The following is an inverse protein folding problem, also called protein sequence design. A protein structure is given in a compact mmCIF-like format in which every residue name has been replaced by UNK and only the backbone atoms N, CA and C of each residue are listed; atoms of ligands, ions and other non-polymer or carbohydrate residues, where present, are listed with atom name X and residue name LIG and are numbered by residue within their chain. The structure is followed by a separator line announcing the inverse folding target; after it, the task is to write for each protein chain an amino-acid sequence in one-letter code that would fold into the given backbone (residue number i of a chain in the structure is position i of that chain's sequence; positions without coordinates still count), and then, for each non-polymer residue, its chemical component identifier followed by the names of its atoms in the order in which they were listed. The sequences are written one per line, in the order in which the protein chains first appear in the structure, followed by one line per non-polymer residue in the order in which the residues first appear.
data_IF_552932342443
#
_entry.id   IF_552932342443
#
_cell.length_a   1.000
_cell.length_b   1.000
_cell.length_c   1.000
_cell.angle_alpha   90.00
_cell.angle_beta   90.00
_cell.angle_gamma   90.00
#
_symmetry.space_group_name_H-M   'P 1'
#
loop_
_entity.id
_entity.type
_entity.pdbx_description
1 polymer ?
#
# COMPACT_ATOMS: atom_id res chain seq x y z
N UNK A 1 -34.67 -17.71 9.74
CA UNK A 1 -33.18 -17.24 10.88
C UNK A 1 -32.03 -17.33 10.24
N UNK A 2 -31.59 -18.94 9.96
CA UNK A 2 -30.32 -18.76 9.23
C UNK A 2 -30.07 -17.87 8.02
N UNK A 3 -31.02 -17.99 7.15
CA UNK A 3 -31.10 -16.97 5.72
C UNK A 3 -30.48 -15.75 6.17
N UNK A 4 -31.40 -15.40 7.05
CA UNK A 4 -31.47 -13.77 7.53
C UNK A 4 -29.87 -13.19 8.29
N UNK A 5 -29.47 -13.78 8.68
CA UNK A 5 -27.86 -14.01 9.70
C UNK A 5 -26.75 -14.05 8.56
N UNK A 6 -26.84 -14.57 7.74
CA UNK A 6 -25.96 -15.34 6.26
C UNK A 6 -26.23 -13.93 5.63
N UNK A 7 -27.01 -13.09 5.27
CA UNK A 7 -27.39 -12.23 4.28
C UNK A 7 -27.20 -10.94 5.26
N UNK A 8 -26.92 -10.76 6.44
CA UNK A 8 -26.78 -9.65 7.38
C UNK A 8 -24.96 -9.58 7.51
N UNK A 9 -24.51 -10.70 7.37
CA UNK A 9 -22.95 -10.68 7.56
C UNK A 9 -22.74 -10.74 6.25
N UNK A 10 -23.29 -10.81 4.88
CA UNK A 10 -22.51 -10.53 3.74
C UNK A 10 -22.47 -8.97 3.46
N UNK A 11 -24.02 -8.21 3.56
CA UNK A 11 -23.99 -6.71 3.90
C UNK A 11 -23.01 -6.46 4.08
N UNK A 12 -22.49 -6.89 5.90
CA UNK A 12 -21.32 -6.72 6.56
C UNK A 12 -20.07 -6.65 5.82
N UNK A 13 -20.09 -7.69 5.17
CA UNK A 13 -18.61 -7.86 4.52
C UNK A 13 -18.45 -6.70 3.69
N UNK A 14 -19.58 -6.85 2.70
CA UNK A 14 -19.40 -6.33 1.41
C UNK A 14 -19.34 -4.21 1.85
N UNK A 15 -20.32 -4.33 2.67
CA UNK A 15 -19.52 -2.43 3.60
C UNK A 15 -17.85 -2.22 3.95
N UNK A 16 -17.77 -3.57 4.56
CA UNK A 16 -16.53 -3.49 4.93
C UNK A 16 -15.14 -3.14 3.98
N UNK A 17 -15.39 -4.66 2.77
CA UNK A 17 -15.03 -4.73 1.46
C UNK A 17 -14.80 -3.44 0.97
N UNK A 18 -15.99 -2.32 0.37
CA UNK A 18 -16.03 -1.04 -0.27
C UNK A 18 -15.07 -0.49 0.82
N UNK A 19 -15.28 0.08 2.21
CA UNK A 19 -14.20 0.86 2.79
C UNK A 19 -13.26 0.58 2.93
N UNK A 20 -12.51 -0.88 2.54
CA UNK A 20 -11.34 -0.96 2.40
C UNK A 20 -10.84 -0.67 1.19
N UNK A 21 -11.59 -1.14 0.10
CA UNK A 21 -11.07 -0.76 -0.94
C UNK A 21 -11.00 1.15 -1.48
N UNK A 22 -11.41 1.85 -1.00
CA UNK A 22 -11.44 3.10 -1.46
C UNK A 22 -10.15 3.75 -0.13
N UNK A 23 -10.30 2.78 1.10
CA UNK A 23 -9.13 3.38 1.73
C UNK A 23 -7.64 2.99 1.15
N UNK A 24 -7.85 2.19 0.27
CA UNK A 24 -6.14 1.57 -0.57
C UNK A 24 -6.36 2.39 -2.20
N UNK A 25 -7.36 2.80 -2.30
CA UNK A 25 -7.19 3.83 -3.60
C UNK A 25 -6.79 5.45 -3.27
N UNK A 26 -7.29 5.51 -1.87
CA UNK A 26 -6.44 6.88 -1.14
C UNK A 26 -5.49 6.69 -0.79
N UNK A 27 -5.18 5.34 -0.15
CA UNK A 27 -3.64 5.23 0.15
C UNK A 27 -2.44 5.16 -1.18
N UNK A 28 -2.94 4.40 -2.24
CA UNK A 28 -1.95 4.42 -3.54
C UNK A 28 -1.79 5.81 -4.21
N UNK A 29 -3.07 6.93 -3.86
CA UNK A 29 -2.92 8.18 -4.37
C UNK A 29 -1.80 8.86 -3.28
N UNK A 30 -1.19 8.49 -2.11
CA UNK A 30 -0.81 9.55 -1.48
C UNK A 30 0.77 8.60 -1.19
N UNK A 31 1.17 7.59 -1.46
CA UNK A 31 2.15 6.78 -2.23
C UNK A 31 2.30 7.66 -3.65
N UNK A 32 0.99 8.01 -4.28
CA UNK A 32 2.17 8.64 -6.11
C UNK A 32 2.07 10.36 -5.33
N UNK A 33 1.78 10.82 -4.79
CA UNK A 33 1.96 12.00 -4.42
C UNK A 33 3.36 11.80 -3.65
N UNK A 34 3.71 11.38 -2.57
CA UNK A 34 5.19 10.95 -2.12
C UNK A 34 6.13 10.92 -3.07
N UNK A 35 6.00 10.03 -4.47
CA UNK A 35 6.72 9.91 -4.75
C UNK A 35 7.18 11.26 -6.11
N UNK A 36 6.18 11.91 -6.37
CA UNK A 36 5.99 13.15 -7.33
C UNK A 36 6.80 13.59 -6.34
N UNK A 37 6.46 14.24 -5.18
CA UNK A 37 7.50 14.85 -4.32
C UNK A 37 9.28 14.69 -4.09
N UNK A 38 9.23 13.11 -4.36
CA UNK A 38 10.67 12.98 -4.25
C UNK A 38 11.56 12.69 -5.69
N UNK A 39 10.62 12.95 -6.49
CA UNK A 39 10.94 13.04 -7.92
C UNK A 39 11.61 14.73 -8.00
N UNK A 40 10.62 15.49 -7.49
CA UNK A 40 11.45 16.82 -7.58
C UNK A 40 12.30 17.45 -7.04
N UNK A 41 12.59 16.50 -5.26
CA UNK A 41 13.65 17.16 -4.84
C UNK A 41 14.95 16.28 -5.38
N UNK A 42 14.89 15.27 -5.73
CA UNK A 42 15.94 14.65 -6.84
C UNK A 42 16.42 14.72 -8.42
N UNK A 43 15.12 15.76 -8.70
CA UNK A 43 15.23 16.06 -10.16
C UNK A 43 16.88 16.11 -10.40
N UNK A 44 17.90 17.05 -9.80
CA UNK A 44 18.91 17.28 -10.23
C UNK A 44 19.71 15.96 -10.25
N UNK A 45 19.34 15.25 -9.09
CA UNK A 45 20.34 13.78 -9.30
C UNK A 45 19.87 12.69 -10.84
N UNK A 46 18.47 12.95 -10.92
CA UNK A 46 17.91 11.80 -12.28
C UNK A 46 18.86 12.66 -13.27
N UNK A 47 18.98 13.84 -13.37
CA UNK A 47 19.78 14.96 -14.68
C UNK A 47 21.48 14.26 -14.87
N UNK A 48 22.24 14.22 -13.93
CA UNK A 48 23.18 13.55 -13.79
C UNK A 48 23.19 12.32 -14.02
N UNK A 49 22.38 11.32 -13.70
CA UNK A 49 22.49 9.88 -14.39
C UNK A 49 22.25 10.00 -15.46
N UNK A 50 21.28 10.37 -16.34
CA UNK A 50 21.09 10.39 -17.19
C UNK A 50 21.94 10.88 -18.13
N UNK A 51 22.93 12.51 -17.48
CA UNK A 51 24.07 12.85 -18.53
C UNK A 51 25.06 11.78 -18.74
N UNK A 52 25.41 11.08 -17.67
CA UNK A 52 26.40 10.05 -17.64
C UNK A 52 26.02 8.78 -18.33
N UNK A 53 24.98 8.77 -18.88
CA UNK A 53 23.99 7.70 -19.72
C UNK A 53 23.24 6.69 -19.41
N UNK A 54 22.34 7.04 -17.78
CA UNK A 54 21.33 6.32 -17.64
C UNK A 54 19.52 6.18 -18.36
N UNK A 55 19.61 4.82 -19.04
CA UNK A 55 18.40 4.99 -19.45
C UNK A 55 17.02 4.91 -19.06
N UNK A 56 15.96 5.52 -19.54
CA UNK A 56 14.78 6.10 -18.94
C UNK A 56 14.38 4.77 -18.05
N UNK A 57 14.64 3.77 -18.11
CA UNK A 57 14.56 2.16 -18.03
C UNK A 57 14.98 1.96 -16.84
N UNK A 58 15.97 2.27 -16.12
CA UNK A 58 16.67 1.96 -15.31
C UNK A 58 16.09 2.89 -13.68
N UNK A 59 16.27 4.64 -14.89
CA UNK A 59 16.04 5.81 -13.92
C UNK A 59 14.05 5.09 -13.18
N UNK A 60 13.31 4.37 -14.31
CA UNK A 60 12.51 3.84 -14.19
C UNK A 60 11.81 2.59 -13.35
N UNK A 61 12.86 1.79 -13.38
CA UNK A 61 13.28 0.51 -12.41
C UNK A 61 13.66 1.34 -10.67
N UNK A 62 14.34 1.86 -10.91
CA UNK A 62 14.27 2.59 -9.78
C UNK A 62 13.15 3.19 -8.73
N UNK A 63 12.50 4.29 -9.28
CA UNK A 63 11.48 4.23 -8.81
C UNK A 63 10.33 3.47 -8.55
N UNK A 64 10.36 2.59 -9.13
CA UNK A 64 9.03 1.32 -9.05
C UNK A 64 9.40 0.85 -8.29
N UNK A 65 10.82 0.31 -7.83
CA UNK A 65 11.61 -0.63 -6.81
C UNK A 65 11.63 0.23 -5.65
N UNK A 66 11.81 1.77 -5.36
CA UNK A 66 11.36 2.66 -4.16
C UNK A 66 10.10 2.18 -3.77
N UNK A 67 9.23 2.51 -4.45
CA UNK A 67 7.48 2.46 -4.44
C UNK A 67 7.13 1.24 -3.41
N UNK A 68 7.81 -0.05 -4.50
CA UNK A 68 7.25 -1.47 -4.02
C UNK A 68 7.87 -2.02 -2.94
N UNK A 69 8.84 -0.85 -2.19
CA UNK A 69 10.03 -1.08 -0.90
C UNK A 69 9.06 -0.88 0.28
N UNK A 70 8.28 0.56 -0.30
CA UNK A 70 7.75 1.29 0.76
C UNK A 70 6.35 0.95 0.89
N UNK A 71 5.66 0.17 0.32
CA UNK A 71 4.17 -0.55 -0.37
C UNK A 71 4.35 -1.91 0.92
N UNK A 72 5.76 -2.38 0.56
CA UNK A 72 6.08 -4.24 1.82
C UNK A 72 6.12 -3.59 2.73
N UNK A 73 6.80 -2.28 3.20
CA UNK A 73 6.57 -1.92 4.36
C UNK A 73 5.50 -1.64 4.98
N UNK A 74 5.00 -0.73 3.96
CA UNK A 74 3.41 -0.37 4.45
C UNK A 74 2.25 -2.01 4.97
N UNK A 75 2.49 -2.63 4.09
CA UNK A 75 1.82 -4.12 4.17
C UNK A 75 2.78 -4.77 5.26
N UNK A 76 3.67 -4.96 6.22
CA UNK A 76 4.17 -5.40 6.73
C UNK A 76 3.67 -4.96 8.31
N UNK A 77 3.69 -3.84 8.45
CA UNK A 77 3.08 -2.71 9.01
C UNK A 77 1.89 -2.93 9.35
N UNK A 78 0.93 -2.56 8.27
CA UNK A 78 -0.41 -3.10 8.57
C UNK A 78 -0.60 -4.24 8.94
N UNK A 79 -0.59 -5.66 8.48
CA UNK A 79 -0.66 -6.85 9.08
C UNK A 79 -0.23 -6.79 10.32
N UNK A 80 0.96 -6.64 11.27
CA UNK A 80 1.39 -6.48 12.76
C UNK A 80 0.40 -5.71 13.34
N UNK A 81 0.13 -4.23 12.58
CA UNK A 81 -0.99 -3.40 13.41
C UNK A 81 -2.76 -4.21 13.64
N UNK A 82 -2.46 -4.75 12.04
CA UNK A 82 -4.01 -5.34 12.03
C UNK A 82 -3.79 -6.44 13.10
N UNK A 83 -3.04 -7.48 13.53
CA UNK A 83 -3.01 -8.57 14.30
C UNK A 83 -2.92 -8.00 15.79
N UNK A 84 -2.38 -6.94 15.79
CA UNK A 84 -2.16 -6.24 16.86
C UNK A 84 -3.76 -5.93 17.90
N UNK A 85 -4.41 -5.00 16.81
CA UNK A 85 -6.11 -4.71 17.13
C UNK A 85 -7.05 -5.94 17.31
N UNK A 86 -6.75 -6.69 16.57
CA UNK A 86 -7.74 -8.45 16.75
C UNK A 86 -7.27 -8.74 18.11
N UNK A 87 -5.73 -8.94 18.24
CA UNK A 87 -5.42 -9.78 20.06
C UNK A 87 -6.05 -8.74 20.58
N UNK A 88 -6.19 -7.19 20.72
CA UNK A 88 -6.98 -6.06 22.02
C UNK A 88 -8.39 -6.58 22.03
N UNK A 89 -9.25 -6.48 20.81
CA UNK A 89 -10.43 -6.90 20.72
C UNK A 89 -10.95 -8.30 21.27
N UNK A 90 -9.95 -9.30 21.19
CA UNK A 90 -10.39 -10.55 21.74
C UNK A 90 -10.05 -10.64 23.04
N UNK A 91 -8.99 -10.41 23.86
CA UNK A 91 -8.52 -9.90 25.26
C UNK A 91 -9.45 -9.20 26.15
N UNK A 92 -10.40 -8.11 25.05
CA UNK A 92 -11.35 -7.50 25.80
C UNK A 92 -12.76 -7.42 25.87
N UNK A 93 -13.24 -8.65 24.45
CA UNK A 93 -14.12 -9.53 24.80
C UNK A 93 -15.04 -9.96 25.68
N UNK A 94 -14.72 -10.53 26.83
CA UNK A 94 -14.76 -11.39 28.06
C UNK A 94 -15.69 -10.35 28.70
N UNK A 95 -14.82 -9.26 28.71
CA UNK A 95 -15.15 -8.23 30.06
C UNK A 95 -16.22 -6.97 29.18
N UNK A 96 -16.34 -6.85 27.98
CA UNK A 96 -17.26 -6.28 27.60
C UNK A 96 -18.97 -6.73 27.05
N UNK A 97 -18.56 -8.11 26.59
CA UNK A 97 -19.36 -8.61 25.88
C UNK A 97 -20.08 -9.97 26.95
N UNK A 98 -20.69 -10.18 27.72
CA UNK A 98 -20.68 -11.13 28.70
C UNK A 98 -21.99 -11.79 27.84
N UNK A 99 -21.43 -12.89 27.21
CA UNK A 99 -22.12 -14.15 26.56
C UNK A 99 -22.13 -14.48 25.15
N UNK A 100 -20.58 -13.52 24.39
CA UNK A 100 -20.41 -14.14 23.16
C UNK A 100 -19.21 -14.95 23.71
N UNK A 101 -19.10 -16.11 22.66
CA UNK A 101 -18.42 -17.43 22.61
C UNK A 101 -16.80 -16.97 23.11
N UNK A 102 -15.79 -18.25 23.37
CA UNK A 102 -14.51 -18.33 23.01
C UNK A 102 -14.50 -17.53 21.39
N UNK A 103 -14.13 -16.50 21.34
CA UNK A 103 -13.58 -15.44 19.58
C UNK A 103 -11.85 -16.02 19.67
N UNK A 104 -12.05 -16.64 18.69
CA UNK A 104 -10.40 -17.18 18.11
C UNK A 104 -10.34 -16.74 17.03
N UNK A 105 -8.95 -16.36 17.20
CA UNK A 105 -7.82 -15.69 15.89
C UNK A 105 -7.94 -17.12 14.89
N UNK A 106 -8.29 -16.77 13.70
CA UNK A 106 -7.42 -17.66 13.01
C UNK A 106 -6.61 -16.80 11.62
N UNK A 107 -5.65 -17.16 11.60
CA UNK A 107 -4.63 -16.45 10.94
C UNK A 107 -4.25 -17.33 9.63
N UNK A 108 -5.13 -17.25 8.84
CA UNK A 108 -4.55 -18.53 7.73
C UNK A 108 -3.14 -17.84 6.77
N UNK A 109 -2.22 -18.70 7.02
CA UNK A 109 -0.89 -18.04 6.39
C UNK A 109 -1.37 -17.55 4.55
N UNK A 110 -2.19 -18.57 3.93
CA UNK A 110 -2.80 -17.92 2.31
C UNK A 110 -3.51 -16.41 2.47
N UNK A 111 -3.85 -16.11 2.86
CA UNK A 111 -4.52 -15.06 3.31
C UNK A 111 -2.95 -13.75 3.67
N UNK A 112 -2.21 -13.96 4.61
CA UNK A 112 -1.12 -13.10 4.99
C UNK A 112 -0.27 -12.91 3.50
N UNK A 113 -0.11 -14.36 2.64
CA UNK A 113 0.58 -13.97 1.59
C UNK A 113 -0.25 -13.08 0.40
N UNK A 114 -1.27 -13.27 -0.22
CA UNK A 114 -2.51 -12.41 -0.49
C UNK A 114 -2.17 -11.00 -0.38
N UNK A 115 -1.87 -11.06 0.95
CA UNK A 115 -2.41 -9.57 1.14
C UNK A 115 -1.08 -8.30 0.99
N UNK A 116 0.01 -9.34 1.48
CA UNK A 116 2.25 -8.92 1.00
C UNK A 116 1.44 -8.93 -0.38
N UNK A 117 1.37 -9.55 -1.07
CA UNK A 117 1.10 -9.37 -2.68
C UNK A 117 0.52 -8.36 -3.10
N UNK A 118 -0.55 -8.19 -2.47
CA UNK A 118 -1.49 -7.05 -3.13
C UNK A 118 -1.23 -5.69 -3.09
N UNK A 119 -0.28 -5.63 -1.34
CA UNK A 119 0.50 -4.17 -1.04
C UNK A 119 1.29 -4.27 -2.12
N UNK A 120 2.55 -4.76 -2.41
CA UNK A 120 3.38 -4.73 -3.63
C UNK A 120 2.37 -4.38 -4.75
N UNK A 121 1.65 -4.98 -5.32
CA UNK A 121 0.81 -4.49 -6.86
C UNK A 121 0.23 -3.25 -6.74
N UNK A 122 -0.41 -2.48 -5.39
CA UNK A 122 -0.74 -1.63 -5.08
C UNK A 122 0.05 -0.49 -5.26
N UNK A 123 1.67 -0.66 -4.79
CA UNK A 123 2.66 0.30 -4.55
C UNK A 123 3.50 0.14 -6.22
N UNK A 124 2.91 -0.60 -7.11
CA UNK A 124 3.87 -0.39 -8.04
C UNK A 124 2.59 -0.29 -8.96
N UNK A 125 1.60 -0.28 -8.87
CA UNK A 125 0.12 0.72 -10.07
C UNK A 125 0.39 2.54 -9.30
N UNK A 126 0.89 2.39 -8.20
CA UNK A 126 0.78 3.77 -7.30
C UNK A 126 1.66 4.13 -8.33
N UNK A 127 2.60 3.58 -8.21
CA UNK A 127 4.61 4.47 -8.44
C UNK A 127 5.23 4.34 -9.91
N UNK A 128 4.05 3.48 -10.84
CA UNK A 128 4.56 3.57 -12.03
C UNK A 128 4.12 4.92 -12.90
N UNK A 129 3.10 5.86 -12.70
CA UNK A 129 3.09 7.34 -13.01
C UNK A 129 4.42 7.94 -12.80
N UNK A 130 4.29 8.43 -11.48
CA UNK A 130 5.45 9.45 -11.03
C UNK A 130 6.73 8.53 -11.75
N UNK A 131 6.88 7.25 -11.64
CA UNK A 131 8.50 6.55 -12.11
C UNK A 131 8.68 6.81 -13.72
N UNK A 132 7.59 6.95 -14.18
CA UNK A 132 7.48 7.06 -16.19
C UNK A 132 7.56 8.48 -16.13
N UNK A 133 7.18 9.32 -15.65
CA UNK A 133 7.54 11.11 -15.27
C UNK A 133 9.10 11.12 -15.02
N UNK A 134 9.77 10.50 -14.14
CA UNK A 134 10.83 11.12 -13.77
C UNK A 134 11.41 10.45 -14.62
N UNK A 135 11.73 9.02 -15.09
CA UNK A 135 12.51 8.52 -16.03
C UNK A 135 12.06 9.79 -17.66
N UNK A 136 11.32 10.34 -17.64
CA UNK A 136 11.22 11.64 -19.16
C UNK A 136 11.89 12.86 -18.77
N UNK A 137 12.57 13.37 -17.41
CA UNK A 137 12.92 14.33 -17.14
C UNK A 137 13.74 14.75 -18.56
N UNK A 138 14.06 15.75 -18.65
CA UNK A 138 14.99 16.16 -19.45
C UNK A 138 16.79 16.46 -19.22
N UNK A 139 17.57 15.87 -19.18
CA UNK A 139 18.84 15.82 -18.00
C UNK A 139 19.14 17.69 -18.25
N UNK A 140 18.78 18.48 -19.23
CA UNK A 140 19.39 19.74 -19.47
C UNK A 140 18.53 20.31 -18.46
N UNK A 141 17.33 20.64 -18.73
CA UNK A 141 16.44 21.40 -18.17
C UNK A 141 16.74 20.68 -16.25
N UNK A 142 17.05 19.19 -16.00
CA UNK A 142 17.06 18.83 -14.76
C UNK A 142 18.44 19.54 -14.20
N UNK A 143 19.44 19.79 -14.49
CA UNK A 143 20.80 20.10 -14.37
C UNK A 143 20.66 21.82 -13.60
N UNK A 144 19.61 22.84 -14.91
CA UNK A 144 19.63 23.99 -14.41
C UNK A 144 18.29 24.25 -13.51
N UNK A 145 17.62 23.13 -12.80
CA UNK A 145 16.26 23.44 -11.59
C UNK A 145 17.08 23.70 -10.36
N UNK A 146 16.71 25.16 -9.96
CA UNK A 146 16.86 25.58 -8.53
C UNK A 146 15.73 25.23 -7.78
#
# INVERSE_FOLDING_TARGET
MLDTVSEMISLLTALLTGIASISLLVGGISISNSMFTSVFERTREIGIMKAIGADDGEIKALFLAESMIISLIGGIGGVIIGLGFAQIIISLAPVLFSGLGNISLMINPLLLVEVMLFSVIIGALSGYFPADKASKLDPIEAIWYE
#
